data_IF_778570976974
#
_entry.id   IF_778570976974
#
_cell.length_a   1.000
_cell.length_b   1.000
_cell.length_c   1.000
_cell.angle_alpha   90.00
_cell.angle_beta   90.00
_cell.angle_gamma   90.00
#
_symmetry.space_group_name_H-M   'P 1'
#
loop_
_entity.id
_entity.type
_entity.pdbx_description
1 polymer ?
#
# COMPACT_ATOMS: atom_id res chain seq x y z
N UNK A 1 -17.40 -4.12 -13.29
CA UNK A 1 -15.59 -4.53 -13.07
C UNK A 1 -14.96 -3.89 -11.96
N UNK A 2 -15.04 -2.99 -11.87
CA UNK A 2 -14.07 -2.08 -11.01
C UNK A 2 -14.10 -2.27 -9.69
N UNK A 3 -15.71 -2.30 -9.00
CA UNK A 3 -16.42 -2.62 -7.94
C UNK A 3 -15.28 -4.25 -7.35
N UNK A 4 -15.39 -5.22 -8.72
CA UNK A 4 -14.98 -6.47 -8.46
C UNK A 4 -13.43 -6.91 -8.04
N UNK A 5 -13.20 -5.71 -8.66
CA UNK A 5 -11.04 -6.03 -8.39
C UNK A 5 -10.29 -4.94 -7.36
N UNK A 6 -10.82 -4.20 -7.33
CA UNK A 6 -9.97 -2.97 -6.33
C UNK A 6 -10.64 -2.80 -5.07
N UNK A 7 -11.05 -3.63 -4.05
CA UNK A 7 -11.20 -3.47 -2.63
C UNK A 7 -10.36 -2.47 -2.24
N UNK A 8 -9.03 -2.78 -2.26
CA UNK A 8 -7.81 -1.90 -1.48
C UNK A 8 -8.02 -0.53 -2.16
N UNK A 9 -7.77 -0.08 -3.50
CA UNK A 9 -8.46 1.24 -4.19
C UNK A 9 -9.43 2.44 -3.09
N UNK A 10 -10.92 1.28 -3.22
CA UNK A 10 -11.89 1.68 -2.48
C UNK A 10 -11.34 1.96 -1.21
N UNK A 11 -10.75 1.50 -0.38
CA UNK A 11 -10.10 1.47 1.02
C UNK A 11 -9.50 2.65 1.30
N UNK A 12 -8.78 2.39 0.16
CA UNK A 12 -7.13 3.47 0.27
C UNK A 12 -8.12 5.05 -0.53
N UNK A 13 -8.67 5.09 -0.86
CA UNK A 13 -9.78 7.19 -1.21
C UNK A 13 -10.54 6.85 -0.25
N UNK A 14 -11.29 5.86 0.16
CA UNK A 14 -12.13 6.53 1.69
C UNK A 14 -11.41 6.42 2.96
N UNK A 15 -10.47 5.74 3.14
CA UNK A 15 -9.47 5.70 4.44
C UNK A 15 -8.64 7.51 4.04
N UNK A 16 -8.26 7.69 3.02
CA UNK A 16 -7.35 9.13 2.36
C UNK A 16 -8.31 9.89 3.11
N UNK A 17 -10.13 10.46 2.39
CA UNK A 17 -10.32 10.91 2.56
C UNK A 17 -10.87 11.27 4.18
N UNK A 18 -11.08 10.51 5.00
CA UNK A 18 -11.50 10.28 6.41
C UNK A 18 -10.42 10.82 7.03
N UNK A 19 -8.88 10.15 6.54
CA UNK A 19 -7.57 10.98 7.28
C UNK A 19 -7.38 12.73 6.95
N UNK A 20 -7.87 13.38 6.03
CA UNK A 20 -8.13 14.71 5.61
C UNK A 20 -8.96 14.97 6.61
N UNK A 21 -10.08 14.40 7.08
CA UNK A 21 -10.96 15.11 7.58
C UNK A 21 -10.72 14.98 9.63
N UNK A 22 -9.94 13.74 9.71
CA UNK A 22 -9.10 13.94 10.94
C UNK A 22 -8.26 15.30 11.10
N UNK A 23 -7.18 15.38 9.91
CA UNK A 23 -6.13 16.16 10.04
C UNK A 23 -7.06 18.25 10.07
N UNK A 24 -8.38 18.16 9.03
CA UNK A 24 -8.26 19.65 9.25
C UNK A 24 -9.65 19.24 10.16
N UNK A 25 -9.76 18.74 11.26
CA UNK A 25 -10.52 18.66 12.18
C UNK A 25 -12.46 18.73 11.81
N UNK A 26 -12.27 18.38 10.69
CA UNK A 26 -13.99 18.48 10.41
C UNK A 26 -14.60 17.03 10.78
N UNK A 27 -14.10 16.06 11.04
CA UNK A 27 -14.72 14.91 11.64
C UNK A 27 -15.76 15.35 12.76
N UNK A 28 -17.37 14.83 12.82
CA UNK A 28 -18.27 14.83 14.16
C UNK A 28 -18.55 13.66 14.17
N UNK A 29 -19.29 12.84 15.48
CA UNK A 29 -19.66 11.60 15.81
C UNK A 29 -20.61 11.25 14.30
N UNK A 30 -21.64 12.06 13.88
CA UNK A 30 -22.42 11.66 13.20
C UNK A 30 -22.00 11.63 11.72
N UNK A 31 -21.00 12.00 11.34
CA UNK A 31 -20.04 12.03 10.04
C UNK A 31 -19.10 11.11 10.06
N UNK A 32 -18.42 10.43 11.18
CA UNK A 32 -17.26 9.36 12.27
C UNK A 32 -18.58 8.01 11.55
N UNK A 33 -19.61 7.89 12.54
CA UNK A 33 -20.60 6.69 11.99
C UNK A 33 -21.24 6.73 10.73
N UNK A 34 -21.57 7.87 9.82
CA UNK A 34 -21.39 7.67 8.65
C UNK A 34 -20.33 7.21 7.55
N UNK A 35 -19.18 7.68 8.09
CA UNK A 35 -17.75 7.08 7.09
C UNK A 35 -18.23 5.28 7.74
N UNK A 36 -18.23 4.74 8.57
CA UNK A 36 -18.10 3.58 9.17
C UNK A 36 -18.91 2.33 8.28
N UNK A 37 -20.19 3.63 8.47
CA UNK A 37 -21.28 3.11 7.89
C UNK A 37 -20.64 2.44 6.53
N UNK A 38 -20.71 3.61 5.87
CA UNK A 38 -20.40 3.50 4.26
C UNK A 38 -19.47 2.78 3.67
N UNK A 39 -18.15 2.92 4.50
CA UNK A 39 -16.76 1.76 4.45
C UNK A 39 -17.55 0.39 4.56
N UNK A 40 -18.19 0.08 6.05
CA UNK A 40 -18.46 -1.27 5.82
C UNK A 40 -19.38 -2.00 4.82
N UNK A 41 -20.41 -1.34 4.29
CA UNK A 41 -22.10 -1.35 3.28
C UNK A 41 -20.59 -1.31 2.15
N UNK A 42 -20.00 -0.61 1.75
CA UNK A 42 -18.82 -0.59 0.31
C UNK A 42 -18.19 -2.17 0.33
N UNK A 43 -17.81 -2.27 1.53
CA UNK A 43 -16.45 -3.41 1.96
C UNK A 43 -17.20 -5.00 1.85
N UNK A 44 -18.53 -5.06 2.02
CA UNK A 44 -19.70 -5.99 2.30
C UNK A 44 -19.98 -6.62 0.92
N UNK A 45 -20.90 -5.24 0.13
CA UNK A 45 -20.66 -5.35 -1.59
C UNK A 45 -19.99 -5.84 -2.36
N UNK A 46 -18.94 -5.24 -2.09
CA UNK A 46 -17.58 -6.21 -3.31
C UNK A 46 -17.03 -7.22 -2.76
N UNK A 47 -17.14 -7.68 -1.19
CA UNK A 47 -17.14 -8.95 -1.53
C UNK A 47 -18.55 -10.08 -1.50
N UNK A 48 -19.73 -9.60 -1.74
CA UNK A 48 -20.23 -10.11 -2.05
C UNK A 48 -20.74 -10.30 -3.42
N UNK A 49 -20.28 -9.56 -4.65
CA UNK A 49 -20.24 -9.80 -5.95
C UNK A 49 -18.91 -10.02 -5.96
N UNK A 50 -18.46 -10.74 -5.45
CA UNK A 50 -16.94 -11.74 -5.63
C UNK A 50 -16.91 -12.91 -5.44
N UNK A 51 -18.81 -13.29 -4.70
CA UNK A 51 -18.63 -14.91 -4.27
C UNK A 51 -18.74 -15.62 -5.48
N UNK A 52 -18.30 -17.14 -5.22
CA UNK A 52 -18.38 -18.13 -5.68
C UNK A 52 -19.45 -18.87 -5.20
N UNK A 53 -19.90 -20.35 -5.64
CA UNK A 53 -21.06 -20.55 -5.44
C UNK A 53 -20.79 -21.52 -4.15
N UNK A 54 -20.19 -21.45 -3.39
CA UNK A 54 -20.21 -21.65 -2.03
C UNK A 54 -20.44 -20.86 -0.60
N UNK A 55 -21.80 -19.99 -0.95
CA UNK A 55 -22.30 -18.99 0.00
C UNK A 55 -21.48 -17.47 0.79
N UNK A 56 -21.90 -16.90 1.54
CA UNK A 56 -21.53 -16.18 2.21
C UNK A 56 -21.60 -16.54 4.39
N UNK A 57 -20.26 -16.53 4.83
CA UNK A 57 -20.29 -16.71 5.98
C UNK A 57 -19.45 -15.89 7.05
N UNK A 58 -20.37 -15.02 7.36
CA UNK A 58 -19.75 -13.59 7.80
C UNK A 58 -18.75 -13.90 8.91
N UNK A 59 -19.36 -15.33 9.68
CA UNK A 59 -18.03 -15.46 10.93
C UNK A 59 -16.66 -15.74 10.18
N UNK A 60 -16.33 -16.73 8.95
CA UNK A 60 -15.49 -16.53 8.51
C UNK A 60 -14.55 -15.72 7.81
N UNK A 61 -15.57 -14.53 7.18
CA UNK A 61 -15.17 -12.79 6.63
C UNK A 61 -14.38 -12.38 7.94
N UNK A 62 -15.00 -12.36 8.78
CA UNK A 62 -14.62 -11.58 10.49
C UNK A 62 -13.18 -12.50 10.91
N UNK A 63 -13.60 -13.84 10.73
CA UNK A 63 -12.14 -14.38 10.95
C UNK A 63 -10.99 -14.16 10.21
N UNK A 64 -11.29 -14.21 8.46
CA UNK A 64 -9.86 -14.41 7.82
C UNK A 64 -9.30 -12.85 8.05
N UNK A 65 -9.72 -11.84 7.96
CA UNK A 65 -9.23 -10.51 8.15
C UNK A 65 -8.78 -10.13 9.37
N UNK A 66 -9.37 -10.26 10.75
CA UNK A 66 -8.96 -9.85 11.89
C UNK A 66 -8.63 -10.92 12.92
N UNK A 67 -8.90 -12.10 12.46
CA UNK A 67 -8.09 -13.36 13.65
C UNK A 67 -7.42 -13.92 13.63
N UNK A 68 -7.57 -14.67 12.60
CA UNK A 68 -6.29 -15.44 11.41
C UNK A 68 -5.15 -14.57 10.62
N UNK A 69 -4.91 -13.73 10.74
CA UNK A 69 -3.63 -13.27 10.36
C UNK A 69 -2.60 -13.81 11.32
N UNK A 70 -3.42 -13.46 12.67
CA UNK A 70 -1.79 -13.67 13.53
C UNK A 70 -1.50 -15.11 13.60
N UNK A 71 -2.23 -16.10 14.29
CA UNK A 71 -2.14 -17.65 13.50
C UNK A 71 -1.31 -17.79 12.64
N UNK A 72 -1.47 -17.36 11.53
CA UNK A 72 -1.09 -17.86 10.29
C UNK A 72 0.55 -17.46 10.45
N UNK A 73 0.97 -15.62 10.71
CA UNK A 73 1.98 -15.80 11.20
C UNK A 73 2.66 -16.31 11.82
N UNK A 74 1.98 -17.28 12.97
CA UNK A 74 2.35 -18.32 13.83
C UNK A 74 3.04 -19.41 12.66
N UNK A 75 1.87 -19.62 12.32
CA UNK A 75 2.55 -20.89 11.32
C UNK A 75 3.94 -20.56 10.44
N UNK A 76 3.79 -19.50 10.18
CA UNK A 76 5.07 -19.64 9.34
C UNK A 76 6.35 -19.80 10.36
N UNK A 77 5.87 -18.55 11.51
CA UNK A 77 7.42 -18.89 12.59
C UNK A 77 7.43 -20.52 12.89
N UNK A 78 6.40 -21.44 12.97
CA UNK A 78 6.75 -22.64 13.46
C UNK A 78 7.12 -23.94 12.45
N UNK A 79 7.26 -23.33 10.87
CA UNK A 79 7.85 -23.90 9.79
C UNK A 79 6.43 -24.31 9.45
N UNK A 80 5.47 -24.17 9.38
CA UNK A 80 4.15 -24.92 9.16
C UNK A 80 3.47 -24.46 7.97
N UNK A 81 4.14 -23.12 7.48
CA UNK A 81 3.84 -22.69 5.89
C UNK A 81 4.76 -23.26 5.32
N UNK A 82 4.09 -23.22 4.31
CA UNK A 82 4.75 -23.23 2.67
C UNK A 82 4.79 -22.16 2.05
N UNK A 83 5.55 -21.48 1.62
CA UNK A 83 5.61 -20.11 0.28
C UNK A 83 6.50 -20.03 -0.62
N UNK A 84 6.54 -19.48 -1.63
CA UNK A 84 7.50 -19.66 -2.95
C UNK A 84 8.46 -18.13 -2.70
N UNK A 85 9.70 -18.63 -2.53
CA UNK A 85 10.62 -16.90 -3.01
C UNK A 85 11.41 -17.93 -4.37
N UNK A 86 11.92 -16.68 -4.63
CA UNK A 86 12.84 -17.01 -5.93
C UNK A 86 14.31 -16.30 -5.18
N UNK A 87 13.94 -15.32 -4.89
CA UNK A 87 15.40 -14.71 -3.99
C UNK A 87 14.96 -13.90 -3.01
N UNK A 88 15.98 -13.57 -1.80
CA UNK A 88 16.18 -13.51 -0.22
C UNK A 88 15.76 -11.95 -0.78
N UNK A 89 14.40 -11.65 0.00
CA UNK A 89 14.10 -10.07 -0.66
C UNK A 89 12.84 -9.67 -1.26
N UNK A 90 12.81 -10.75 -2.02
CA UNK A 90 11.73 -10.69 -2.45
C UNK A 90 10.12 -10.49 -2.24
N UNK A 91 9.28 -10.67 -0.98
CA UNK A 91 8.50 -10.65 -0.26
C UNK A 91 8.10 -8.85 0.13
N UNK A 92 8.95 -8.50 0.45
CA UNK A 92 9.23 -7.35 0.90
C UNK A 92 9.34 -5.93 -0.16
N UNK A 93 10.61 -6.07 -0.61
CA UNK A 93 10.98 -5.42 -2.08
C UNK A 93 10.72 -5.74 -3.33
N UNK A 94 9.62 -6.66 -3.35
CA UNK A 94 8.51 -6.94 -4.39
C UNK A 94 8.25 -5.86 -5.73
N UNK A 95 7.96 -5.03 -4.99
CA UNK A 95 7.96 -3.73 -6.43
C UNK A 95 8.82 -3.39 -7.12
N UNK A 96 10.10 -3.85 -6.70
CA UNK A 96 11.36 -3.74 -7.40
C UNK A 96 11.71 -4.87 -8.71
N UNK A 97 11.17 -5.59 -8.34
CA UNK A 97 10.60 -7.32 -9.37
C UNK A 97 10.56 -6.88 -10.93
N UNK A 98 9.53 -6.21 -10.97
CA UNK A 98 9.51 -5.74 -12.77
C UNK A 98 10.89 -4.95 -13.13
N UNK A 99 11.68 -4.28 -12.21
CA UNK A 99 12.40 -3.79 -12.60
C UNK A 99 14.07 -4.75 -12.69
N UNK A 100 14.17 -5.42 -11.48
CA UNK A 100 14.87 -6.39 -11.97
C UNK A 100 15.40 -7.63 -13.05
N UNK A 101 13.24 -7.63 -13.68
CA UNK A 101 13.47 -7.89 -14.59
C UNK A 101 14.07 -7.58 -15.88
N UNK A 102 14.28 -6.08 -16.17
CA UNK A 102 14.75 -5.41 -17.16
C UNK A 102 16.27 -5.33 -16.83
N UNK A 103 17.06 -6.20 -15.82
CA UNK A 103 17.78 -6.04 -16.02
C UNK A 103 18.59 -7.25 -16.29
N UNK A 104 17.67 -8.44 -15.79
CA UNK A 104 18.13 -9.99 -15.91
C UNK A 104 16.59 -10.34 -16.08
N UNK A 105 16.34 -11.09 -17.24
CA UNK A 105 15.02 -11.51 -17.92
C UNK A 105 14.93 -12.93 -17.49
N UNK A 106 16.26 -13.75 -16.84
CA UNK A 106 16.38 -14.86 -15.97
C UNK A 106 15.49 -14.67 -13.92
N UNK A 107 15.05 -13.36 -13.93
CA UNK A 107 14.79 -12.77 -12.89
C UNK A 107 13.04 -13.20 -13.04
N UNK A 108 12.63 -14.28 -12.83
CA UNK A 108 10.66 -15.28 -12.69
C UNK A 108 10.48 -13.84 -11.85
N UNK A 109 11.02 -14.41 -10.71
CA UNK A 109 9.56 -13.93 -9.72
C UNK A 109 8.79 -14.49 -9.06
N UNK A 110 8.59 -14.44 -7.94
CA UNK A 110 7.54 -15.49 -7.17
C UNK A 110 6.00 -15.10 -7.67
N UNK A 111 6.02 -16.62 -8.98
CA UNK A 111 4.45 -16.41 -9.25
C UNK A 111 3.15 -16.72 -8.59
N UNK A 112 3.45 -16.41 -7.41
CA UNK A 112 2.16 -16.41 -6.40
C UNK A 112 2.14 -15.29 -5.65
N UNK A 113 2.74 -14.36 -6.04
CA UNK A 113 3.40 -12.83 -5.18
C UNK A 113 2.14 -12.32 -4.09
N UNK A 114 0.84 -13.12 -3.94
CA UNK A 114 0.01 -12.42 -3.11
C UNK A 114 -0.50 -13.64 -2.69
N UNK A 115 0.41 -14.73 -2.52
CA UNK A 115 -0.03 -16.26 -1.65
C UNK A 115 -1.35 -16.38 -1.94
N UNK A 116 -2.20 -16.55 -3.30
CA UNK A 116 -3.10 -16.45 -3.60
C UNK A 116 -3.60 -18.39 -3.72
N UNK A 117 -2.28 -18.78 -4.11
CA UNK A 117 -2.26 -20.66 -4.11
C UNK A 117 -1.64 -21.04 -2.84
N UNK A 118 -1.15 -20.90 -1.88
CA UNK A 118 -0.04 -21.49 -1.16
C UNK A 118 -0.96 -20.72 0.34
N UNK A 119 -1.97 -21.27 0.48
CA UNK A 119 -3.16 -20.77 1.95
C UNK A 119 -2.42 -21.55 3.02
N UNK A 120 -2.16 -21.13 3.86
CA UNK A 120 -2.48 -21.32 5.15
C UNK A 120 -3.44 -21.98 6.06
N UNK A 121 -3.19 -23.01 6.84
CA UNK A 121 -4.34 -23.68 6.77
C UNK A 121 -4.41 -22.64 8.85
N UNK A 122 -5.36 -22.25 8.96
CA UNK A 122 -5.70 -21.70 10.19
C UNK A 122 -6.98 -22.28 10.66
N UNK A 123 -7.97 -21.75 11.61
CA UNK A 123 -9.25 -23.03 11.78
C UNK A 123 -9.95 -22.52 10.34
N UNK A 124 -9.41 -21.64 9.93
CA UNK A 124 -9.76 -21.09 8.09
C UNK A 124 -8.62 -21.69 7.17
N UNK A 125 -8.91 -21.84 6.42
CA UNK A 125 -7.90 -21.53 5.11
C UNK A 125 -7.70 -19.60 4.50
N UNK A 126 -6.69 -19.49 4.95
CA UNK A 126 -6.41 -17.80 4.40
C UNK A 126 -5.18 -18.13 3.99
N UNK A 127 -5.19 -16.46 2.75
CA UNK A 127 -3.92 -15.78 2.35
C UNK A 127 -3.37 -15.04 2.50
N UNK A 128 -3.40 -14.45 3.53
CA UNK A 128 -3.45 -13.18 4.54
C UNK A 128 -2.68 -13.37 5.81
N UNK A 129 -1.45 -12.94 6.09
CA UNK A 129 -0.52 -12.80 7.21
C UNK A 129 -0.16 -11.07 7.72
N UNK A 130 -0.20 -10.95 9.53
CA UNK A 130 0.62 -9.36 9.63
C UNK A 130 1.82 -9.21 8.33
N UNK A 131 1.96 -8.01 8.57
CA UNK A 131 3.13 -7.32 7.86
C UNK A 131 4.37 -7.88 8.04
N UNK A 132 4.31 -8.45 9.08
CA UNK A 132 6.01 -8.97 9.75
C UNK A 132 6.31 -10.50 8.88
N UNK A 133 4.85 -10.68 8.09
CA UNK A 133 5.53 -12.16 6.92
C UNK A 133 6.37 -11.84 6.19
N UNK A 134 6.54 -10.49 5.27
CA UNK A 134 7.21 -10.08 4.18
C UNK A 134 8.87 -10.07 4.37
N UNK A 135 9.00 -9.43 5.82
CA UNK A 135 10.26 -9.30 6.85
C UNK A 135 10.62 -10.28 7.24
N UNK A 136 9.73 -11.16 7.96
CA UNK A 136 10.23 -12.56 8.24
C UNK A 136 10.54 -13.68 7.47
N UNK A 137 9.88 -13.78 6.31
CA UNK A 137 10.51 -14.41 5.25
C UNK A 137 11.90 -14.16 4.22
N UNK A 138 11.92 -12.79 4.34
CA UNK A 138 13.17 -12.61 3.89
C UNK A 138 14.43 -12.34 4.40
N UNK A 139 14.26 -12.30 6.19
CA UNK A 139 15.20 -11.44 6.81
C UNK A 139 15.10 -11.94 8.25
N UNK A 140 14.40 -13.12 8.56
CA UNK A 140 13.96 -13.05 9.81
C UNK A 140 13.56 -12.66 11.13
N UNK A 141 13.96 -12.50 12.01
CA UNK A 141 13.35 -12.32 13.47
C UNK A 141 13.70 -10.31 12.86
N UNK A 142 15.21 -10.57 12.58
CA UNK A 142 15.89 -9.13 12.54
C UNK A 142 15.24 -8.41 11.33
N UNK A 143 14.37 -9.18 10.15
CA UNK A 143 13.77 -8.18 9.12
C UNK A 143 12.84 -7.56 9.81
N UNK A 144 12.03 -8.08 10.72
CA UNK A 144 10.99 -8.05 11.73
C UNK A 144 11.31 -5.79 12.32
N UNK A 145 12.51 -6.41 12.80
CA UNK A 145 12.84 -5.53 14.35
C UNK A 145 13.43 -4.21 12.89
N UNK A 146 14.34 -4.12 12.38
CA UNK A 146 14.76 -3.59 10.90
C UNK A 146 13.75 -2.68 10.63
N UNK A 147 12.23 -3.26 9.98
CA UNK A 147 11.71 -3.23 9.22
C UNK A 147 10.36 -2.13 10.03
N UNK A 148 10.26 -2.90 11.48
CA UNK A 148 9.60 -1.83 12.20
C UNK A 148 10.21 -0.14 12.50
N UNK A 149 11.19 -0.18 12.30
CA UNK A 149 12.29 0.59 12.64
C UNK A 149 12.07 1.75 11.71
N UNK A 150 12.42 0.61 10.15
CA UNK A 150 12.50 2.09 9.23
C UNK A 150 10.99 2.75 8.91
N UNK A 151 9.37 1.88 9.38
CA UNK A 151 8.64 2.67 9.39
C UNK A 151 7.94 3.53 10.40
N UNK A 152 8.79 2.73 11.50
CA UNK A 152 8.26 3.80 13.17
C UNK A 152 8.99 4.93 12.50
N UNK A 153 10.01 5.38 11.61
CA UNK A 153 10.81 6.64 11.64
C UNK A 153 10.27 7.11 10.28
N UNK A 154 10.11 6.35 9.08
CA UNK A 154 9.00 7.55 8.09
C UNK A 154 7.53 7.59 8.49
N UNK A 155 6.86 7.06 9.34
CA UNK A 155 5.30 7.43 10.11
C UNK A 155 5.88 8.89 10.94
N UNK A 156 7.08 8.73 11.95
CA UNK A 156 7.49 9.98 12.65
C UNK A 156 8.03 11.39 12.37
N UNK A 157 9.06 11.13 11.02
CA UNK A 157 8.91 12.11 9.80
C UNK A 157 7.27 12.68 9.54
N UNK A 158 6.79 12.04 8.91
CA UNK A 158 5.61 12.43 8.22
C UNK A 158 4.91 12.99 9.47
N UNK A 159 4.51 12.30 10.46
CA UNK A 159 4.02 13.50 11.67
C UNK A 159 4.34 14.58 12.19
N UNK A 160 5.44 14.65 11.64
CA UNK A 160 5.86 16.08 12.00
C UNK A 160 6.16 17.21 10.98
N UNK A 161 5.83 16.55 10.20
CA UNK A 161 5.98 17.81 8.89
C UNK A 161 4.29 17.80 8.96
N UNK A 162 3.35 17.13 9.59
CA UNK A 162 2.16 17.53 9.67
C UNK A 162 2.06 18.48 10.87
N UNK A 163 2.74 18.22 11.92
CA UNK A 163 2.65 19.30 12.70
C UNK A 163 3.44 20.39 12.39
N UNK A 164 4.13 20.76 11.32
CA UNK A 164 4.58 22.08 11.18
C UNK A 164 3.74 22.44 10.12
N UNK A 165 2.87 22.00 9.49
CA UNK A 165 2.26 22.38 8.45
C UNK A 165 2.27 22.44 6.89
N UNK A 166 3.31 21.37 6.90
CA UNK A 166 3.96 21.31 5.57
C UNK A 166 2.96 20.83 4.21
N UNK A 167 2.59 21.45 3.59
CA UNK A 167 1.04 20.53 2.95
C UNK A 167 1.47 18.79 2.30
N UNK A 168 3.16 18.97 1.79
CA UNK A 168 3.51 17.76 1.18
C UNK A 168 3.39 16.74 1.95
N UNK A 169 3.77 17.19 2.99
CA UNK A 169 3.61 16.13 4.28
C UNK A 169 2.43 15.26 4.78
N UNK A 170 1.55 16.71 4.79
CA UNK A 170 0.18 15.89 4.37
C UNK A 170 0.07 15.19 3.72
N UNK A 171 -0.28 15.06 2.65
CA UNK A 171 -0.18 14.44 1.10
C UNK A 171 0.33 12.96 1.11
N UNK A 172 1.75 13.19 1.47
CA UNK A 172 2.25 11.75 1.57
C UNK A 172 1.85 10.97 2.45
N UNK A 173 1.12 11.51 3.90
CA UNK A 173 0.50 10.97 5.01
C UNK A 173 -0.50 10.85 4.62
N UNK A 174 -1.71 11.18 3.80
CA UNK A 174 -3.11 10.71 3.43
C UNK A 174 -2.63 9.71 2.07
N UNK A 175 -2.00 9.85 1.38
CA UNK A 175 -1.48 8.34 0.69
C UNK A 175 -0.96 7.40 1.08
N UNK A 176 -0.45 6.76 2.18
CA UNK A 176 -0.11 6.07 2.62
C UNK A 176 -0.84 5.58 3.48
N UNK A 177 -1.77 6.51 4.10
CA UNK A 177 -2.69 6.59 5.42
C UNK A 177 -3.40 5.11 5.35
N UNK A 178 -4.29 4.38 4.37
CA UNK A 178 -4.39 2.98 4.54
C UNK A 178 -3.86 1.80 4.76
N UNK A 179 -2.15 2.06 4.27
CA UNK A 179 -1.39 1.03 4.69
C UNK A 179 -1.08 0.98 5.94
N UNK A 180 -1.14 1.85 7.04
CA UNK A 180 -0.81 1.86 8.09
C UNK A 180 -2.23 1.22 8.60
N UNK A 181 -3.39 1.47 8.42
CA UNK A 181 -4.44 0.70 8.71
C UNK A 181 -4.60 -0.82 8.80
N UNK A 182 -3.89 -1.04 7.42
CA UNK A 182 -4.11 -2.27 6.81
C UNK A 182 -2.76 -3.39 7.47
N UNK A 183 -1.87 -2.62 8.01
CA UNK A 183 -0.76 -3.38 8.63
C UNK A 183 -0.98 -4.55 9.80
N UNK A 184 -1.99 -4.97 9.91
CA UNK A 184 -2.50 -6.00 10.83
C UNK A 184 -2.61 -7.21 10.12
N UNK A 185 -3.29 -7.37 8.55
CA UNK A 185 -2.75 -8.23 7.68
C UNK A 185 -2.39 -8.72 6.36
N UNK A 186 -1.67 -7.46 6.40
CA UNK A 186 -1.10 -7.63 5.12
C UNK A 186 0.81 -6.32 5.07
N UNK A 187 1.35 -7.18 4.23
CA UNK A 187 2.48 -5.64 4.14
C UNK A 187 1.47 -4.62 2.78
N UNK A 188 0.75 -4.11 2.73
CA UNK A 188 0.45 -2.81 1.93
C UNK A 188 1.46 -1.92 1.33
N UNK A 189 2.32 -1.28 2.32
CA UNK A 189 3.46 -0.44 2.73
C UNK A 189 4.31 -0.92 1.25
N UNK A 190 5.29 -1.61 1.51
CA UNK A 190 6.06 -2.02 0.02
C UNK A 190 5.62 -2.68 -1.11
N UNK A 191 4.63 -3.20 -0.90
CA UNK A 191 4.19 -3.72 -2.01
C UNK A 191 2.89 -2.91 -2.85
N UNK A 192 3.01 -1.43 -2.31
CA UNK A 192 1.92 -0.78 -3.21
C UNK A 192 2.94 0.95 -3.15
N UNK A 193 4.22 0.90 -3.00
CA UNK A 193 5.25 1.55 -2.47
C UNK A 193 5.32 2.23 -3.56
N UNK A 194 6.06 1.94 -4.73
CA UNK A 194 6.35 2.40 -5.75
C UNK A 194 5.24 3.05 -6.67
N UNK A 195 4.00 2.77 -6.63
CA UNK A 195 2.78 3.68 -7.61
C UNK A 195 2.38 4.47 -6.62
N UNK A 196 2.21 4.09 -4.89
CA UNK A 196 1.95 5.80 -4.58
C UNK A 196 2.72 6.83 -4.55
N UNK A 197 4.78 6.19 -4.33
CA UNK A 197 5.21 7.61 -4.64
C UNK A 197 5.07 7.86 -5.89
N UNK A 198 5.04 7.46 -7.23
CA UNK A 198 4.62 7.76 -8.50
C UNK A 198 3.76 8.57 -8.85
N UNK A 199 2.28 8.14 -8.40
CA UNK A 199 1.28 9.35 -8.05
C UNK A 199 1.56 10.36 -7.35
N UNK A 200 2.53 10.71 -6.00
CA UNK A 200 2.78 11.78 -4.83
C UNK A 200 3.74 12.89 -6.28
N UNK A 201 4.42 11.77 -6.89
CA UNK A 201 5.54 12.78 -7.66
C UNK A 201 4.72 13.36 -8.67
N UNK A 202 3.42 12.58 -9.40
CA UNK A 202 2.61 13.33 -10.40
C UNK A 202 1.98 14.14 -9.89
N UNK A 203 1.20 14.03 -8.69
CA UNK A 203 0.60 15.60 -8.05
C UNK A 203 1.65 16.40 -8.05
N UNK A 204 2.63 15.97 -7.38
CA UNK A 204 3.47 17.40 -7.19
C UNK A 204 4.07 18.39 -8.77
N UNK A 205 4.20 17.49 -9.57
CA UNK A 205 4.56 17.83 -10.63
C UNK A 205 3.74 19.14 -11.26
N UNK A 206 2.41 18.17 -10.86
CA UNK A 206 0.78 19.38 -11.36
C UNK A 206 1.14 20.59 -10.68
N UNK A 207 1.51 20.57 -9.95
CA UNK A 207 1.64 21.91 -9.19
C UNK A 207 2.87 22.71 -9.42
N UNK A 208 3.75 22.51 -9.83
CA UNK A 208 5.04 22.98 -10.37
C UNK A 208 4.47 23.54 -11.55
N UNK A 209 5.01 25.28 -11.65
CA UNK A 209 5.03 25.64 -12.93
C UNK A 209 6.45 25.45 -13.38
N UNK A 210 6.75 24.97 -14.76
CA UNK A 210 7.35 24.34 -15.27
C UNK A 210 7.20 25.70 -16.62
N UNK A 211 8.56 27.01 -16.02
CA UNK A 211 8.33 27.87 -17.22
C UNK A 211 9.79 27.25 -18.01
N UNK A 212 8.87 27.06 -19.62
CA UNK A 212 9.91 26.83 -20.46
C UNK A 212 10.85 28.32 -20.82
N UNK A 213 11.64 28.63 -20.98
CA UNK A 213 12.48 29.18 -21.47
C UNK A 213 12.74 29.20 -22.79
N UNK A 214 11.48 29.66 -23.68
CA UNK A 214 11.53 30.06 -24.95
C UNK A 214 12.92 30.37 -25.67
N UNK A 215 14.33 30.20 -25.71
CA UNK A 215 15.70 30.96 -26.12
C UNK A 215 14.81 31.81 -27.73
N UNK A 216 14.31 32.98 -27.33
CA UNK A 216 14.56 33.83 -28.42
C UNK A 216 15.82 33.90 -29.08
N UNK A 217 15.98 33.52 -29.96
CA UNK A 217 17.47 33.97 -30.71
C UNK A 217 17.53 35.35 -30.75
N UNK A 218 18.58 36.24 -29.92
CA UNK A 218 19.05 37.50 -30.16
C UNK A 218 19.64 37.30 -31.87
N UNK A 219 18.89 37.86 -33.28
CA UNK A 219 18.96 38.18 -34.24
C UNK A 219 19.60 39.30 -34.31
N UNK A 220 20.91 39.70 -33.38
CA UNK A 220 21.79 40.44 -33.83
C UNK A 220 21.87 41.09 -35.36
N UNK A 221 21.36 42.05 -35.68
CA UNK A 221 21.47 43.06 -36.61
C UNK A 221 23.18 43.15 -36.67
N UNK A 222 24.07 42.80 -37.83
CA UNK A 222 25.33 43.47 -37.97
C UNK A 222 24.73 44.56 -39.14
N UNK A 223 25.12 45.57 -38.31
CA UNK A 223 25.38 46.79 -38.92
C UNK A 223 26.48 47.06 -39.38
N UNK A 224 26.14 46.56 -41.17
CA UNK A 224 27.24 47.01 -41.81
C UNK A 224 27.58 48.35 -42.22
N UNK A 225 27.87 48.98 -41.50
CA UNK A 225 28.56 50.42 -42.16
C UNK A 225 29.52 50.10 -42.60
N UNK A 226 29.34 50.65 -44.18
CA UNK A 226 30.75 50.81 -45.31
C UNK A 226 30.29 51.94 -46.02
#
# INVERSE_FOLDING_TARGET
YILRSNKTVMAQILLSFFCILIIYRKLTVKKTALFFAVFFILMMLSHLLRRSVGGFNFINFITAYLLAPLPAFDGVLSGNTQFIHSFNGEYTFRFLVPFLQLIDADIVGNPDPFNLYNWTKTPININVYTIMFSYYVDFGLFGIFLFAAILGTFWGILYQYIRFGYSVGILVYVAFFYMLVFQFFSDSFFQFFFITVTIILLVIALFIKIKFNTGENKTESIDNNN
#
